data_IF_969074743885
#
_entry.id   IF_969074743885
#
_cell.length_a   1.000
_cell.length_b   1.000
_cell.length_c   1.000
_cell.angle_alpha   90.00
_cell.angle_beta   90.00
_cell.angle_gamma   90.00
#
_symmetry.space_group_name_H-M   'P 1'
#
loop_
_entity.id
_entity.type
_entity.pdbx_description
1 polymer ?
#
# COMPACT_ATOMS: atom_id res chain seq x y z
N UNK A 1 -43.34 -35.38 48.92
CA UNK A 1 -43.62 -33.85 49.14
C UNK A 1 -42.08 -33.80 49.17
N UNK A 2 -41.22 -33.46 47.58
CA UNK A 2 -40.81 -32.45 47.04
C UNK A 2 -40.04 -31.81 48.37
N UNK A 3 -38.36 -31.80 48.12
CA UNK A 3 -37.83 -30.58 47.53
C UNK A 3 -36.13 -31.28 46.75
N UNK A 4 -36.77 -30.91 44.98
CA UNK A 4 -35.22 -31.00 44.51
C UNK A 4 -34.40 -29.87 44.61
N UNK A 5 -33.57 -29.72 44.96
CA UNK A 5 -32.94 -28.55 45.08
C UNK A 5 -32.26 -28.56 43.55
N UNK A 6 -32.67 -27.91 42.66
CA UNK A 6 -31.79 -27.98 41.46
C UNK A 6 -29.93 -27.04 41.78
N UNK A 7 -29.45 -28.24 42.03
CA UNK A 7 -27.90 -27.72 41.06
C UNK A 7 -27.87 -26.89 39.92
N UNK A 8 -28.14 -25.46 39.01
CA UNK A 8 -27.88 -25.28 37.97
C UNK A 8 -26.66 -25.11 38.13
N UNK A 9 -25.41 -26.08 37.56
CA UNK A 9 -24.48 -26.03 36.63
C UNK A 9 -24.38 -24.80 35.98
N UNK A 10 -24.27 -23.42 36.08
CA UNK A 10 -23.94 -22.40 34.68
C UNK A 10 -22.54 -22.85 34.17
N UNK A 11 -22.92 -23.65 33.56
CA UNK A 11 -21.71 -24.24 32.38
C UNK A 11 -21.53 -22.87 31.26
N UNK A 12 -20.98 -21.73 31.79
CA UNK A 12 -19.92 -20.54 30.98
C UNK A 12 -19.14 -21.30 30.32
N UNK A 13 -19.51 -21.88 28.73
CA UNK A 13 -18.94 -22.12 27.68
C UNK A 13 -17.79 -20.47 27.53
N UNK A 14 -16.88 -20.53 28.37
CA UNK A 14 -15.58 -19.89 28.04
C UNK A 14 -15.25 -20.76 26.26
N UNK A 15 -16.11 -20.62 25.21
CA UNK A 15 -15.54 -20.26 24.42
C UNK A 15 -13.96 -19.53 24.28
N UNK A 16 -12.80 -20.10 23.59
CA UNK A 16 -11.99 -19.53 23.45
C UNK A 16 -12.05 -18.05 22.90
N UNK A 17 -11.83 -17.03 23.25
CA UNK A 17 -11.88 -16.00 22.80
C UNK A 17 -10.62 -15.64 23.07
N UNK A 18 -9.32 -15.71 22.62
CA UNK A 18 -8.22 -15.89 22.33
C UNK A 18 -7.86 -14.09 21.65
N UNK A 19 -7.65 -13.52 22.87
CA UNK A 19 -7.92 -11.94 22.93
C UNK A 19 -7.47 -11.66 21.68
N UNK A 20 -7.97 -10.94 20.80
CA UNK A 20 -7.05 -10.47 19.77
C UNK A 20 -5.70 -9.49 19.85
N UNK A 21 -5.37 -9.98 19.86
CA UNK A 21 -3.58 -9.18 20.19
C UNK A 21 -3.56 -8.30 18.74
N UNK A 22 -2.31 -7.34 19.15
CA UNK A 22 -1.48 -6.92 18.08
C UNK A 22 -0.43 -7.82 17.79
N UNK A 23 -0.04 -8.86 18.31
CA UNK A 23 1.33 -10.04 18.01
C UNK A 23 0.09 -10.98 16.79
N UNK A 24 -0.84 -11.15 17.45
CA UNK A 24 -1.51 -12.12 16.11
C UNK A 24 -2.16 -11.39 15.00
N UNK A 25 -1.77 -9.78 14.92
CA UNK A 25 -2.13 -9.44 13.70
C UNK A 25 -0.96 -9.06 12.99
N UNK A 26 0.36 -9.08 13.76
CA UNK A 26 1.49 -8.75 12.76
C UNK A 26 1.83 -10.17 12.46
N UNK A 27 1.97 -11.34 13.00
CA UNK A 27 2.09 -12.55 12.57
C UNK A 27 0.70 -12.95 11.36
N UNK A 28 -0.19 -12.77 10.92
CA UNK A 28 -1.07 -13.05 10.34
C UNK A 28 -0.95 -12.09 9.26
N UNK A 29 -0.20 -10.61 9.28
CA UNK A 29 0.27 -9.55 8.09
C UNK A 29 1.54 -9.95 7.45
N UNK A 30 2.31 -10.74 8.46
CA UNK A 30 3.65 -11.35 7.63
C UNK A 30 3.37 -12.72 7.17
N UNK A 31 2.43 -13.43 7.32
CA UNK A 31 1.87 -14.38 6.65
C UNK A 31 1.00 -14.25 5.58
N UNK A 32 0.84 -12.66 5.16
CA UNK A 32 -0.39 -12.46 4.06
C UNK A 32 -0.25 -12.76 2.56
N UNK A 33 1.14 -13.71 2.48
CA UNK A 33 1.37 -13.82 1.26
C UNK A 33 1.01 -15.65 0.91
N UNK A 34 0.87 -16.15 2.15
CA UNK A 34 0.23 -17.59 2.27
C UNK A 34 -0.83 -17.84 2.16
N UNK A 35 -1.69 -16.75 2.30
CA UNK A 35 -3.19 -16.67 2.53
C UNK A 35 -3.35 -14.97 2.45
N UNK A 36 -4.20 -14.35 1.23
CA UNK A 36 -4.61 -12.85 0.80
C UNK A 36 -5.19 -12.96 2.45
N UNK A 37 -6.19 -13.55 2.51
CA UNK A 37 -7.22 -13.70 3.83
C UNK A 37 -6.74 -13.02 4.95
N UNK A 38 -5.56 -13.68 5.35
CA UNK A 38 -4.60 -12.84 6.21
C UNK A 38 -4.65 -11.89 6.85
N UNK A 39 -4.23 -10.89 5.35
CA UNK A 39 -4.20 -9.34 5.75
C UNK A 39 -5.52 -8.95 5.91
N UNK A 40 -6.59 -9.20 5.36
CA UNK A 40 -8.17 -8.95 5.48
C UNK A 40 -8.32 -9.18 7.67
N UNK A 41 -8.07 -10.10 8.28
CA UNK A 41 -7.93 -10.68 8.91
C UNK A 41 -7.06 -9.84 10.40
N UNK A 42 -6.09 -9.70 9.74
CA UNK A 42 -5.24 -8.58 10.85
C UNK A 42 -5.55 -7.41 10.80
N UNK A 43 -6.25 -6.85 9.47
CA UNK A 43 -6.94 -5.79 9.40
C UNK A 43 -8.48 -5.24 10.48
N UNK A 44 -8.54 -6.02 10.55
CA UNK A 44 -9.55 -7.01 11.26
C UNK A 44 -9.75 -6.56 12.78
N UNK A 45 -8.69 -7.35 13.83
CA UNK A 45 -8.17 -7.49 14.48
C UNK A 45 -7.36 -5.98 14.98
N UNK A 46 -6.82 -5.26 13.59
CA UNK A 46 -6.30 -3.85 14.17
C UNK A 46 -7.21 -2.73 14.62
N UNK A 47 -7.96 -3.03 13.54
CA UNK A 47 -9.62 -1.91 14.15
C UNK A 47 -10.37 -2.40 15.27
N UNK A 48 -10.33 -3.75 15.82
CA UNK A 48 -11.08 -4.06 17.03
C UNK A 48 -10.04 -3.58 18.04
N UNK A 49 -8.77 -3.37 18.27
CA UNK A 49 -7.85 -2.72 19.32
C UNK A 49 -8.00 -1.18 19.08
N UNK A 50 -8.44 -1.07 17.43
CA UNK A 50 -7.98 0.66 18.02
C UNK A 50 -9.64 1.60 18.56
N UNK A 51 -10.45 0.63 18.33
CA UNK A 51 -11.85 0.76 18.89
C UNK A 51 -11.21 0.82 21.04
N UNK A 52 -10.79 0.29 20.85
CA UNK A 52 -10.51 0.61 22.50
C UNK A 52 -9.07 0.99 22.88
N UNK A 53 -8.07 1.38 21.78
CA UNK A 53 -7.01 2.19 22.25
C UNK A 53 -7.21 3.23 23.63
N UNK A 54 -5.60 3.13 24.35
CA UNK A 54 -5.83 4.75 25.01
C UNK A 54 -5.74 5.49 24.98
N UNK A 55 -5.03 6.17 23.61
CA UNK A 55 -4.21 7.19 23.45
C UNK A 55 -4.53 7.41 22.13
N UNK A 56 -4.45 8.90 21.31
CA UNK A 56 -4.17 9.00 20.10
C UNK A 56 -3.39 8.20 19.28
N UNK A 57 -2.32 7.96 19.66
CA UNK A 57 -0.86 7.58 18.85
C UNK A 57 -1.45 6.04 18.80
N UNK A 58 -0.86 5.43 20.00
CA UNK A 58 -1.75 4.07 19.83
C UNK A 58 -3.05 3.79 18.84
N UNK A 59 -4.43 4.99 18.89
CA UNK A 59 -5.35 4.45 18.05
C UNK A 59 -4.93 4.48 16.52
N UNK A 60 -4.05 5.47 16.32
CA UNK A 60 -3.19 6.38 15.04
C UNK A 60 -2.31 4.80 14.41
N UNK A 61 -1.82 4.43 15.15
CA UNK A 61 -0.90 3.56 14.88
C UNK A 61 -1.74 2.08 14.54
N UNK A 62 -2.74 1.81 15.15
CA UNK A 62 -3.97 0.46 14.92
C UNK A 62 -4.58 0.72 13.47
N UNK A 63 -5.26 2.10 13.51
CA UNK A 63 -5.65 2.61 12.31
C UNK A 63 -4.72 2.45 10.73
N UNK A 64 -3.44 2.85 11.14
CA UNK A 64 -2.80 2.88 9.62
C UNK A 64 -2.55 1.39 9.45
N UNK A 65 -2.30 0.59 10.40
CA UNK A 65 -1.89 -1.18 10.26
C UNK A 65 -3.51 -1.44 9.63
N UNK A 66 -4.70 -1.21 9.84
CA UNK A 66 -5.76 -1.49 9.53
C UNK A 66 -5.59 -0.92 7.77
N UNK A 67 -5.23 0.17 7.35
CA UNK A 67 -5.45 0.83 6.21
C UNK A 67 -4.22 0.03 5.42
N UNK A 68 -3.10 -0.47 5.86
CA UNK A 68 -1.85 -1.04 5.47
C UNK A 68 -2.64 -2.42 4.80
N UNK A 69 -2.94 -3.07 5.34
CA UNK A 69 -3.54 -4.59 5.77
C UNK A 69 -4.41 -4.90 4.91
N UNK A 70 -5.52 -3.67 4.77
CA UNK A 70 -6.65 -3.44 3.70
C UNK A 70 -6.13 -3.11 2.33
N UNK A 71 -4.89 -2.36 2.15
CA UNK A 71 -4.17 -2.19 0.65
C UNK A 71 -3.64 -3.28 0.21
N UNK A 72 -2.76 -3.99 1.00
CA UNK A 72 -2.41 -5.07 0.48
C UNK A 72 -3.83 -6.62 -0.17
N UNK A 73 -4.91 -6.54 0.91
CA UNK A 73 -5.57 -7.28 0.66
C UNK A 73 -6.47 -6.98 -0.70
N UNK A 74 -6.55 -5.37 -0.84
CA UNK A 74 -7.66 -5.19 -1.83
C UNK A 74 -6.66 -5.14 -3.25
N UNK A 75 -5.14 -5.19 -3.52
CA UNK A 75 -4.45 -5.04 -4.20
C UNK A 75 -3.98 -5.81 -4.34
N UNK A 76 -4.18 -7.37 -3.97
CA UNK A 76 -4.09 -8.64 -4.19
C UNK A 76 -5.29 -9.61 -4.59
N UNK A 77 -6.35 -8.96 -4.11
CA UNK A 77 -7.50 -10.03 -4.47
C UNK A 77 -7.39 -10.13 -5.91
N UNK A 78 -7.91 -11.34 -5.88
CA UNK A 78 -7.88 -12.06 -7.40
C UNK A 78 -7.16 -12.04 -8.35
N UNK A 79 -5.64 -11.68 -8.01
CA UNK A 79 -4.61 -11.64 -9.14
C UNK A 79 -4.71 -10.08 -9.69
N UNK A 80 -3.66 -9.42 -9.30
CA UNK A 80 -3.36 -7.98 -9.87
C UNK A 80 -2.21 -7.91 -10.45
N UNK A 81 -1.98 -7.30 -11.56
CA UNK A 81 -0.97 -6.27 -12.43
C UNK A 81 -0.46 -4.85 -12.16
N UNK A 82 0.33 -4.59 -11.57
CA UNK A 82 0.46 -3.29 -11.56
C UNK A 82 0.84 -2.06 -12.35
N UNK A 83 1.19 -3.19 -13.68
CA UNK A 83 2.01 -2.07 -15.04
C UNK A 83 1.26 -2.51 -15.93
N UNK A 84 0.98 -1.68 -16.54
CA UNK A 84 0.34 -2.17 -18.49
C UNK A 84 1.31 -3.20 -19.33
N UNK A 85 0.90 -4.16 -19.53
CA UNK A 85 2.01 -5.20 -20.30
C UNK A 85 0.31 -6.00 -21.20
N UNK A 86 0.80 -5.88 -22.57
CA UNK A 86 -0.14 -5.70 -23.19
C UNK A 86 -0.05 -7.60 -23.38
N UNK A 87 -1.65 -8.46 -23.08
CA UNK A 87 -1.86 -9.47 -23.32
C UNK A 87 -1.57 -10.10 -21.72
N UNK A 88 -1.83 -8.97 -20.87
CA UNK A 88 -2.26 -10.04 -19.39
C UNK A 88 -3.57 -9.33 -19.38
N UNK A 89 -4.74 -10.89 -18.87
CA UNK A 89 -5.64 -10.52 -18.86
C UNK A 89 -6.36 -9.31 -17.61
N UNK A 90 -6.83 -8.55 -18.20
CA UNK A 90 -7.48 -7.30 -17.03
C UNK A 90 -8.28 -7.88 -15.82
N UNK A 91 -8.17 -7.41 -14.74
CA UNK A 91 -9.03 -8.09 -13.30
C UNK A 91 -10.33 -7.75 -14.18
N UNK A 92 -11.39 -8.96 -14.04
CA UNK A 92 -12.81 -8.91 -13.97
C UNK A 92 -13.79 -7.43 -13.28
N UNK A 93 -14.32 -7.17 -14.05
CA UNK A 93 -14.87 -5.82 -13.64
C UNK A 93 -15.87 -6.14 -12.00
N UNK A 94 -16.41 -7.42 -12.07
CA UNK A 94 -17.10 -7.90 -10.55
C UNK A 94 -16.02 -7.54 -9.25
N UNK A 95 -14.89 -7.48 -9.41
CA UNK A 95 -13.12 -7.18 -9.03
C UNK A 95 -13.33 -5.96 -8.55
N UNK A 96 -13.14 -5.17 -9.89
CA UNK A 96 -12.63 -3.69 -9.53
C UNK A 96 -13.98 -3.24 -8.78
N UNK A 97 -15.16 -2.83 -8.41
CA UNK A 97 -15.97 -3.18 -7.41
C UNK A 97 -15.48 -3.00 -5.93
N UNK A 98 -15.21 -4.38 -5.91
CA UNK A 98 -14.81 -4.84 -4.54
C UNK A 98 -12.94 -4.58 -4.09
N UNK A 99 -12.58 -4.25 -5.09
CA UNK A 99 -11.13 -3.33 -4.52
C UNK A 99 -11.50 -2.40 -4.85
N UNK A 100 -12.39 -0.77 -5.38
CA UNK A 100 -12.58 -0.38 -5.26
C UNK A 100 -13.08 0.32 -3.51
N UNK A 101 -14.48 -0.55 -3.30
CA UNK A 101 -14.84 -0.17 -2.16
C UNK A 101 -13.75 -0.76 -1.21
N UNK A 102 -12.83 -1.96 -0.95
CA UNK A 102 -11.82 -2.04 -0.06
C UNK A 102 -11.04 -1.24 0.42
N UNK A 103 -10.74 -0.35 -0.66
CA UNK A 103 -9.36 0.95 -0.88
C UNK A 103 -10.31 2.03 -0.37
N UNK A 104 -11.40 2.30 -0.67
CA UNK A 104 -12.27 3.23 0.09
C UNK A 104 -12.14 3.10 1.41
N UNK A 105 -12.47 1.83 2.05
CA UNK A 105 -12.85 2.26 3.14
C UNK A 105 -11.45 2.35 3.76
N UNK A 106 -10.27 1.81 3.68
CA UNK A 106 -8.90 1.69 4.20
C UNK A 106 -8.59 3.44 4.27
N UNK A 107 -8.73 4.23 3.16
CA UNK A 107 -8.62 5.91 2.94
C UNK A 107 -9.70 6.81 4.04
N UNK A 108 -10.64 6.20 3.95
CA UNK A 108 -11.48 6.65 4.98
C UNK A 108 -11.10 6.63 6.17
N UNK A 109 -11.01 5.26 6.93
CA UNK A 109 -10.50 5.36 8.03
C UNK A 109 -9.55 6.36 8.78
N UNK A 110 -8.87 6.46 7.83
CA UNK A 110 -7.65 7.56 8.13
C UNK A 110 -7.88 9.11 8.26
N UNK A 111 -8.76 9.77 8.05
CA UNK A 111 -9.34 10.66 7.95
C UNK A 111 -9.33 11.66 9.04
N UNK A 112 -9.93 10.69 9.98
CA UNK A 112 -10.51 12.13 11.46
C UNK A 112 -8.93 11.70 12.17
N UNK A 113 -7.81 10.58 11.94
CA UNK A 113 -7.42 10.51 12.97
C UNK A 113 -5.95 11.01 12.62
N UNK A 114 -5.73 11.80 11.17
CA UNK A 114 -4.90 12.26 10.32
C UNK A 114 -5.17 13.49 10.59
N UNK A 115 -6.29 14.31 10.90
CA UNK A 115 -6.77 15.54 11.40
C UNK A 115 -6.26 15.80 12.64
N UNK A 116 -6.78 14.81 13.38
CA UNK A 116 -6.25 14.70 14.65
C UNK A 116 -4.77 15.07 15.33
N UNK A 117 -4.03 13.94 14.85
CA UNK A 117 -2.61 14.15 14.65
C UNK A 117 -2.07 15.73 14.05
N UNK A 118 -2.29 16.20 13.25
CA UNK A 118 -1.93 17.45 12.43
C UNK A 118 -2.04 18.45 13.47
N UNK A 119 -3.16 18.17 14.31
CA UNK A 119 -4.05 18.89 15.96
C UNK A 119 -2.69 19.02 16.46
N UNK A 120 -2.14 17.96 17.11
CA UNK A 120 -1.51 17.65 17.96
C UNK A 120 0.12 18.56 18.05
N UNK A 121 0.48 19.04 19.22
CA UNK A 121 1.97 19.65 19.36
C UNK A 121 3.07 18.66 18.64
N UNK A 122 3.79 18.97 17.85
CA UNK A 122 4.67 18.73 16.86
C UNK A 122 5.63 17.73 17.79
N UNK A 123 6.28 16.69 17.13
CA UNK A 123 7.18 16.31 17.67
C UNK A 123 7.83 15.25 16.84
N UNK A 124 8.90 14.49 17.21
CA UNK A 124 9.50 13.81 16.14
C UNK A 124 8.52 11.97 15.66
N UNK A 125 8.18 11.42 16.88
CA UNK A 125 6.62 10.71 17.05
C UNK A 125 5.82 11.03 16.18
N UNK A 126 5.40 11.93 16.27
CA UNK A 126 4.32 12.49 15.98
C UNK A 126 4.60 12.56 13.98
N UNK A 127 5.45 12.97 14.11
CA UNK A 127 5.69 13.58 12.78
C UNK A 127 5.93 12.09 11.81
N UNK A 128 6.53 10.94 12.30
CA UNK A 128 7.20 9.72 12.10
C UNK A 128 5.55 9.10 11.36
N UNK A 129 4.46 8.89 12.77
CA UNK A 129 3.54 8.39 12.28
C UNK A 129 2.55 8.63 11.46
N UNK A 130 2.48 10.59 11.25
CA UNK A 130 1.48 11.40 10.52
C UNK A 130 1.81 10.71 9.41
N UNK A 131 3.10 11.14 8.93
CA UNK A 131 3.34 10.73 7.43
C UNK A 131 3.23 9.27 6.89
N UNK A 132 3.47 7.77 7.75
CA UNK A 132 2.74 7.04 7.46
C UNK A 132 1.34 6.81 7.20
N UNK A 133 0.42 7.59 8.10
CA UNK A 133 -0.86 8.11 7.90
C UNK A 133 -1.36 8.26 6.63
N UNK A 134 -0.22 9.35 6.49
CA UNK A 134 -1.02 10.46 5.19
C UNK A 134 -0.75 9.36 3.86
N UNK A 135 0.78 8.95 3.87
CA UNK A 135 1.22 7.87 3.07
C UNK A 135 -0.15 6.82 2.29
N UNK A 136 -0.26 5.93 3.17
CA UNK A 136 -1.62 4.76 3.42
C UNK A 136 -3.06 5.60 3.12
N UNK A 137 -3.42 6.61 3.55
CA UNK A 137 -4.30 7.65 2.75
C UNK A 137 -4.05 7.59 1.47
N UNK A 138 -2.78 8.35 0.89
CA UNK A 138 -3.10 8.45 -0.64
C UNK A 138 -2.61 7.18 -1.30
N UNK A 139 -1.93 6.08 -0.67
CA UNK A 139 -1.91 4.59 -1.63
C UNK A 139 -3.37 4.25 -1.81
N UNK A 140 -3.66 4.04 -0.56
CA UNK A 140 -5.39 3.86 -0.84
C UNK A 140 -6.30 4.57 -1.79
N UNK A 141 -6.60 5.88 -1.53
CA UNK A 141 -6.95 7.01 -2.48
C UNK A 141 -6.58 6.69 -3.80
N UNK A 142 -5.69 6.59 -4.16
CA UNK A 142 -4.80 6.36 -5.87
C UNK A 142 -5.18 5.03 -6.47
N UNK A 143 -5.15 3.64 -5.52
CA UNK A 143 -5.92 2.49 -5.36
C UNK A 143 -7.33 2.49 -6.26
N UNK A 144 -7.83 3.33 -5.29
CA UNK A 144 -9.66 3.34 -5.16
C UNK A 144 -9.57 4.52 -6.66
N UNK A 145 -8.81 4.77 -7.27
CA UNK A 145 -9.21 5.89 -8.23
C UNK A 145 -8.90 5.18 -9.19
N UNK A 146 -7.60 4.46 -9.44
CA UNK A 146 -7.47 3.08 -10.42
C UNK A 146 -8.70 2.52 -10.87
N UNK A 147 -9.10 1.88 -10.03
CA UNK A 147 -10.13 1.11 -9.56
C UNK A 147 -11.79 1.33 -10.17
N UNK A 148 -11.58 2.78 -9.54
CA UNK A 148 -13.04 3.74 -10.25
C UNK A 148 -12.76 4.44 -11.94
N UNK A 149 -11.62 4.32 -12.19
CA UNK A 149 -11.01 4.92 -13.28
C UNK A 149 -10.86 6.07 -13.00
N UNK A 150 -8.99 6.38 -13.56
CA UNK A 150 -8.08 7.04 -13.75
C UNK A 150 -9.05 8.81 -13.82
N UNK A 151 -9.36 8.56 -14.86
CA UNK A 151 -10.30 9.90 -15.95
C UNK A 151 -11.48 9.96 -14.80
N UNK A 152 -12.19 9.36 -14.57
CA UNK A 152 -13.66 9.36 -13.73
C UNK A 152 -13.12 9.99 -11.91
N UNK A 153 -12.09 9.32 -11.89
CA UNK A 153 -11.02 10.17 -10.23
C UNK A 153 -10.78 11.67 -10.80
N UNK A 154 -10.13 11.85 -11.57
CA UNK A 154 -9.83 13.46 -11.63
C UNK A 154 -9.88 14.59 -10.08
N UNK A 155 -11.01 14.68 -10.20
CA UNK A 155 -11.58 15.65 -9.01
C UNK A 155 -10.92 15.42 -7.78
N UNK A 156 -10.07 13.63 -7.31
CA UNK A 156 -9.51 14.10 -6.04
C UNK A 156 -8.15 13.66 -6.85
N UNK A 157 -6.97 14.73 -7.57
CA UNK A 157 -5.97 14.63 -7.88
C UNK A 157 -5.22 15.59 -7.31
N UNK A 158 -5.76 16.44 -6.45
CA UNK A 158 -5.69 17.75 -5.78
C UNK A 158 -5.33 16.78 -4.28
N UNK A 159 -6.12 16.24 -3.98
CA UNK A 159 -6.56 16.04 -2.82
C UNK A 159 -4.68 14.59 -2.72
N UNK A 160 -4.81 13.81 -3.36
CA UNK A 160 -3.77 12.86 -3.34
C UNK A 160 -2.75 13.61 -3.72
N UNK A 161 -2.09 14.49 -4.98
CA UNK A 161 -1.05 15.23 -4.85
C UNK A 161 -0.62 15.81 -3.66
N UNK A 162 -1.58 16.68 -2.93
CA UNK A 162 -1.62 17.45 -1.54
C UNK A 162 -1.12 16.45 -0.45
N UNK A 163 -1.69 15.24 -0.78
CA UNK A 163 -1.20 14.52 0.61
C UNK A 163 -0.06 13.85 0.78
N UNK A 164 0.61 13.96 -0.74
CA UNK A 164 2.08 13.20 -0.65
C UNK A 164 2.59 14.02 -0.72
N UNK A 165 2.44 15.07 -1.35
CA UNK A 165 3.57 16.46 -1.09
C UNK A 165 3.74 16.97 0.69
N UNK A 166 2.27 16.85 1.19
CA UNK A 166 2.83 17.13 2.29
C UNK A 166 3.86 16.07 3.10
N UNK A 167 3.97 14.92 3.27
CA UNK A 167 5.00 14.21 3.33
C UNK A 167 6.71 14.73 3.23
N UNK A 168 6.75 15.46 2.15
CA UNK A 168 7.89 16.16 2.47
C UNK A 168 7.67 17.37 3.06
N UNK A 169 6.83 18.27 3.49
CA UNK A 169 6.99 19.06 4.39
C UNK A 169 7.49 18.67 5.57
N UNK A 170 6.84 17.13 6.24
CA UNK A 170 7.31 16.85 7.26
C UNK A 170 8.50 16.42 7.25
N UNK A 171 9.43 16.58 6.70
CA UNK A 171 11.15 15.80 6.02
C UNK A 171 10.89 14.37 5.96
N UNK A 172 9.74 13.46 5.81
CA UNK A 172 9.83 12.24 5.89
C UNK A 172 9.66 11.71 4.36
N UNK A 173 10.29 12.44 3.43
CA UNK A 173 10.14 12.05 1.87
C UNK A 173 10.82 10.36 1.40
N UNK A 174 11.40 9.82 2.71
CA UNK A 174 11.85 8.06 3.04
C UNK A 174 10.91 7.11 2.93
N UNK A 175 9.68 8.05 3.41
CA UNK A 175 8.82 6.73 3.90
C UNK A 175 8.27 6.00 2.57
N UNK A 176 8.15 4.46 2.90
CA UNK A 176 7.86 3.54 1.60
C UNK A 176 8.31 3.80 0.82
N UNK A 177 10.09 3.98 0.98
CA UNK A 177 10.68 3.90 0.41
C UNK A 177 10.77 4.82 -1.14
N UNK A 178 10.81 6.29 -0.48
CA UNK A 178 10.05 7.34 -1.28
C UNK A 178 8.84 7.14 -2.36
N UNK A 179 7.97 6.25 -1.52
CA UNK A 179 6.75 6.18 -1.84
C UNK A 179 5.87 6.90 -2.88
N UNK A 180 6.23 8.35 -1.72
CA UNK A 180 5.18 9.75 -2.01
C UNK A 180 5.33 9.73 -3.39
N UNK A 181 6.72 10.42 -4.08
CA UNK A 181 6.90 10.21 -5.52
C UNK A 181 6.79 9.48 -6.20
N UNK A 182 6.57 7.94 -5.88
CA UNK A 182 6.20 6.74 -6.84
C UNK A 182 4.55 7.20 -6.81
N UNK A 183 4.00 7.46 -5.81
CA UNK A 183 2.22 7.64 -5.90
C UNK A 183 1.70 8.70 -7.16
N UNK A 184 2.38 9.87 -6.88
CA UNK A 184 3.18 10.59 -7.70
C UNK A 184 3.04 10.86 -9.35
N UNK A 185 4.00 10.22 -9.26
CA UNK A 185 4.57 9.33 -10.67
C UNK A 185 3.39 8.74 -11.54
N UNK A 186 2.77 7.90 -10.60
CA UNK A 186 1.99 7.03 -11.21
C UNK A 186 0.71 7.41 -11.82
N UNK A 187 -0.07 8.67 -10.73
CA UNK A 187 -0.63 9.98 -11.44
C UNK A 187 -0.48 10.04 -12.39
N UNK A 188 0.80 10.80 -12.48
CA UNK A 188 1.17 11.49 -14.33
C UNK A 188 1.33 10.81 -15.22
N UNK A 189 1.41 9.45 -15.13
CA UNK A 189 1.10 8.51 -16.01
C UNK A 189 0.08 8.13 -16.26
N UNK A 190 -0.60 7.87 -15.05
CA UNK A 190 -2.30 7.33 -15.71
C UNK A 190 -3.07 8.32 -16.21
N UNK A 191 -3.00 9.43 -16.10
CA UNK A 191 -3.63 10.49 -16.88
C UNK A 191 -2.56 11.37 -17.83
N UNK A 192 -1.20 10.88 -18.21
CA UNK A 192 -0.91 11.21 -19.74
C UNK A 192 -1.34 11.80 -20.86
N UNK A 193 -2.81 11.43 -21.08
CA UNK A 193 -3.62 11.96 -22.19
C UNK A 193 -4.07 13.22 -21.96
N UNK A 194 -4.22 13.76 -20.72
CA UNK A 194 -5.49 14.36 -20.24
C UNK A 194 -4.55 16.15 -19.97
N UNK A 195 -4.68 17.13 -20.32
CA UNK A 195 -3.32 18.41 -20.51
C UNK A 195 -3.19 18.63 -19.68
N UNK A 196 -1.54 18.88 -19.08
CA UNK A 196 -1.04 19.46 -17.80
C UNK A 196 -0.68 18.11 -17.12
N UNK A 197 -0.64 16.77 -17.52
CA UNK A 197 0.11 15.56 -17.41
C UNK A 197 0.36 15.02 -18.14
N UNK A 198 1.62 14.01 -18.09
CA UNK A 198 2.29 13.51 -19.15
C UNK A 198 3.19 12.51 -18.61
N UNK A 199 4.23 11.54 -19.69
CA UNK A 199 4.78 10.68 -19.55
C UNK A 199 6.02 11.32 -18.96
N UNK A 200 7.03 11.83 -19.53
CA UNK A 200 7.78 13.56 -18.98
C UNK A 200 7.71 13.52 -17.79
N UNK A 201 6.40 14.00 -16.98
CA UNK A 201 6.70 14.33 -15.33
C UNK A 201 6.31 12.85 -14.83
N UNK A 202 5.75 12.05 -15.23
CA UNK A 202 5.86 11.02 -14.51
C UNK A 202 7.42 10.30 -14.88
N UNK A 203 8.18 9.97 -15.50
CA UNK A 203 9.45 9.65 -15.31
C UNK A 203 10.26 11.02 -14.62
N UNK A 204 9.89 12.18 -14.26
CA UNK A 204 10.49 13.05 -13.46
C UNK A 204 10.53 12.25 -12.14
N UNK A 205 9.30 12.13 -11.80
CA UNK A 205 8.77 11.38 -10.11
C UNK A 205 9.44 10.45 -10.30
N UNK A 206 8.92 9.23 -10.95
CA UNK A 206 9.38 7.69 -10.69
C UNK A 206 10.83 7.68 -10.81
N UNK A 207 11.68 8.54 -11.39
CA UNK A 207 12.98 8.70 -10.92
C UNK A 207 13.61 9.01 -9.77
N UNK A 208 13.33 9.87 -9.51
CA UNK A 208 13.24 10.26 -7.88
C UNK A 208 13.24 9.19 -7.13
N UNK A 209 11.65 8.28 -7.02
CA UNK A 209 11.52 7.14 -6.11
C UNK A 209 12.59 6.14 -6.42
N UNK A 210 13.45 6.05 -7.57
CA UNK A 210 14.01 4.74 -8.07
C UNK A 210 15.55 5.34 -7.31
N UNK A 211 16.01 6.63 -7.48
CA UNK A 211 17.26 6.84 -7.25
C UNK A 211 17.37 7.34 -5.80
N UNK A 212 16.50 7.62 -4.80
CA UNK A 212 16.55 7.92 -3.87
C UNK A 212 16.31 6.48 -2.68
N UNK A 213 15.32 5.33 -3.16
CA UNK A 213 15.69 4.08 -2.83
C UNK A 213 16.73 3.07 -3.13
N UNK A 214 17.59 3.20 -3.62
CA UNK A 214 18.43 2.60 -3.91
C UNK A 214 18.87 1.65 -2.96
N UNK A 215 19.36 0.27 -3.35
CA UNK A 215 19.77 -0.82 -2.68
C UNK A 215 21.22 -0.24 -1.90
N UNK A 216 21.63 -0.95 -1.08
CA UNK A 216 23.50 -0.55 -0.69
C UNK A 216 24.31 -0.16 -1.44
N UNK A 217 24.62 -1.44 -2.70
CA UNK A 217 25.19 -1.93 -3.81
C UNK A 217 25.15 -0.41 -5.12
N UNK A 218 23.84 0.13 -5.00
CA UNK A 218 23.78 1.02 -5.75
C UNK A 218 22.95 0.81 -7.08
N UNK A 219 22.93 -0.64 -7.34
CA UNK A 219 22.34 -1.06 -8.69
C UNK A 219 20.73 -1.09 -8.68
N UNK A 220 20.16 -1.28 -7.74
CA UNK A 220 18.67 -0.96 -8.09
C UNK A 220 17.94 -0.50 -6.90
N UNK A 221 16.72 -0.11 -7.16
CA UNK A 221 15.63 0.31 -6.16
C UNK A 221 15.05 -1.07 -4.78
N UNK A 222 15.27 -0.81 -3.68
CA UNK A 222 14.57 -1.55 -2.68
C UNK A 222 13.23 -2.05 -2.64
N UNK A 223 12.36 -1.01 -3.59
CA UNK A 223 10.81 -1.34 -3.89
C UNK A 223 10.82 -1.55 -4.95
N UNK A 224 10.46 -3.10 -5.46
CA UNK A 224 10.18 -3.12 -6.99
C UNK A 224 9.23 -2.23 -7.65
N UNK A 225 7.92 -1.90 -7.31
CA UNK A 225 7.25 -1.10 -7.69
C UNK A 225 7.75 0.13 -8.14
N UNK A 226 9.05 0.98 -7.75
CA UNK A 226 9.67 1.76 -7.93
C UNK A 226 10.15 1.64 -9.24
N UNK A 227 10.70 0.42 -9.64
CA UNK A 227 11.54 0.02 -10.54
C UNK A 227 10.40 -0.54 -11.75
N UNK A 228 9.55 -0.74 -11.51
CA UNK A 228 8.46 -1.01 -12.47
C UNK A 228 8.05 -0.15 -13.14
N UNK A 229 7.72 0.87 -12.30
CA UNK A 229 6.56 2.09 -12.95
C UNK A 229 7.87 3.03 -13.28
N UNK A 230 8.97 3.01 -13.17
CA UNK A 230 9.90 3.90 -13.73
C UNK A 230 10.13 3.33 -15.46
N UNK A 231 10.81 1.37 -15.49
CA UNK A 231 11.16 1.48 -16.28
C UNK A 231 10.16 1.02 -17.55
N UNK A 232 8.28 1.14 -17.04
CA UNK A 232 7.16 1.13 -17.68
C UNK A 232 6.98 2.89 -18.41
N UNK A 233 7.66 3.61 -17.65
CA UNK A 233 7.08 5.29 -18.24
C UNK A 233 8.41 5.35 -19.02
N UNK A 234 9.56 5.11 -19.07
CA UNK A 234 10.79 5.64 -19.39
C UNK A 234 10.49 4.39 -20.89
N UNK A 235 9.64 3.38 -20.96
CA UNK A 235 9.19 2.99 -22.50
C UNK A 235 8.13 4.33 -23.36
N UNK A 236 7.81 4.74 -22.50
CA UNK A 236 6.82 5.89 -23.20
C UNK A 236 7.40 6.58 -23.31
N UNK A 237 8.67 7.22 -23.52
CA UNK A 237 9.38 8.64 -23.59
C UNK A 237 10.83 7.95 -24.83
N UNK A 238 10.70 6.90 -25.20
CA UNK A 238 11.32 5.87 -26.19
C UNK A 238 12.79 5.82 -24.89
N UNK A 239 12.88 5.77 -24.19
CA UNK A 239 14.02 5.54 -23.22
C UNK A 239 14.51 4.06 -22.84
N UNK A 240 13.92 3.01 -23.69
CA UNK A 240 13.62 1.82 -23.93
C UNK A 240 15.19 1.23 -23.40
N UNK A 241 16.23 1.32 -23.96
CA UNK A 241 17.25 0.54 -23.50
C UNK A 241 17.63 1.38 -21.68
N UNK A 242 17.50 1.99 -21.07
CA UNK A 242 17.75 2.46 -20.18
C UNK A 242 16.62 1.65 -18.90
N UNK A 243 15.46 1.51 -19.51
CA UNK A 243 14.51 0.41 -18.96
C UNK A 243 14.70 -1.07 -18.94
N UNK A 244 15.12 -1.44 -20.05
CA UNK A 244 15.96 -2.65 -19.72
C UNK A 244 17.11 -3.27 -19.00
N UNK A 245 17.80 -2.02 -18.96
CA UNK A 245 19.12 -2.42 -17.98
C UNK A 245 18.45 -1.72 -16.46
N UNK A 246 17.62 -0.93 -16.22
CA UNK A 246 17.04 -1.17 -15.18
C UNK A 246 15.95 -2.92 -14.82
N UNK A 247 15.61 -2.64 -15.40
CA UNK A 247 15.02 -4.42 -15.33
C UNK A 247 15.79 -5.55 -14.85
N UNK A 248 16.94 -5.37 -15.48
CA UNK A 248 17.78 -6.49 -15.90
C UNK A 248 18.64 -6.35 -14.49
N UNK A 249 19.08 -5.36 -13.72
CA UNK A 249 19.91 -4.42 -13.12
C UNK A 249 18.83 -5.53 -11.61
N UNK A 250 17.58 -5.37 -11.63
CA UNK A 250 16.26 -5.78 -10.35
C UNK A 250 16.08 -7.53 -10.50
N UNK A 251 16.29 -7.94 -11.89
CA UNK A 251 15.99 -9.31 -11.73
C UNK A 251 17.73 -9.92 -11.33
N UNK A 252 18.63 -8.99 -11.12
CA UNK A 252 20.21 -9.86 -11.02
C UNK A 252 19.76 -9.92 -9.02
N UNK A 253 19.33 -8.92 -8.52
CA UNK A 253 19.28 -9.36 -7.78
C UNK A 253 18.44 -10.35 -6.03
N UNK A 254 18.89 -10.71 -5.15
CA UNK A 254 17.81 -11.60 -4.40
C UNK A 254 17.22 -11.05 -3.59
N UNK A 255 15.91 -11.31 -3.85
CA UNK A 255 14.05 -11.22 -3.45
C UNK A 255 14.06 -10.96 -1.81
N UNK A 256 15.11 -12.07 -1.73
CA UNK A 256 15.32 -12.52 -0.16
C UNK A 256 15.96 -11.63 0.57
N UNK A 257 16.59 -10.71 -0.15
CA UNK A 257 17.82 -9.96 0.69
C UNK A 257 17.26 -8.40 0.37
N UNK A 258 16.68 -8.07 -0.47
CA UNK A 258 16.57 -6.70 -1.00
C UNK A 258 15.86 -5.76 0.13
N UNK A 259 14.75 -6.35 0.62
CA UNK A 259 14.04 -6.01 1.41
C UNK A 259 13.29 -6.91 2.36
N UNK A 260 13.51 -6.89 3.55
CA UNK A 260 12.98 -8.05 4.44
C UNK A 260 11.34 -8.15 4.56
N UNK A 261 10.84 -6.64 4.78
CA UNK A 261 9.22 -6.61 4.73
C UNK A 261 8.39 -6.88 3.83
N UNK A 262 9.09 -7.20 2.25
CA UNK A 262 8.61 -7.12 1.28
C UNK A 262 9.12 -8.06 0.10
N UNK A 263 9.33 -9.36 0.84
CA UNK A 263 9.78 -10.35 0.16
C UNK A 263 9.03 -11.01 -0.45
N UNK A 264 8.08 -11.44 -0.24
CA UNK A 264 6.55 -11.72 -1.23
C UNK A 264 6.11 -10.92 -2.62
N UNK A 265 6.25 -9.85 -2.08
CA UNK A 265 6.07 -8.23 -3.17
C UNK A 265 6.97 -8.18 -3.88
N UNK A 266 8.11 -8.52 -3.60
CA UNK A 266 9.57 -8.13 -4.31
C UNK A 266 9.19 -9.81 -5.65
N UNK A 267 9.44 -10.63 -4.79
CA UNK A 267 9.20 -11.85 -5.55
C UNK A 267 7.97 -11.70 -6.80
N UNK A 268 6.87 -11.09 -6.54
CA UNK A 268 5.68 -11.03 -7.46
C UNK A 268 6.41 -9.95 -8.61
N UNK A 269 7.44 -8.87 -8.26
CA UNK A 269 7.81 -7.75 -8.66
C UNK A 269 8.91 -8.19 -10.11
N UNK A 270 9.46 -9.02 -9.50
CA UNK A 270 10.57 -9.74 -10.61
C UNK A 270 9.79 -10.42 -11.51
N UNK A 271 8.62 -10.91 -11.25
CA UNK A 271 8.26 -12.02 -12.00
C UNK A 271 7.57 -10.85 -13.07
N UNK A 272 6.89 -10.17 -12.45
CA UNK A 272 6.33 -8.79 -13.58
C UNK A 272 7.79 -8.14 -14.06
N UNK A 273 8.88 -8.00 -13.94
CA UNK A 273 9.72 -7.29 -14.02
C UNK A 273 9.93 -8.12 -15.80
N UNK A 274 10.08 -9.39 -15.48
CA UNK A 274 10.67 -10.49 -16.51
C UNK A 274 9.53 -10.60 -17.86
N UNK A 275 8.32 -10.38 -17.07
CA UNK A 275 7.63 -10.01 -18.46
C UNK A 275 7.49 -8.77 -19.04
N UNK A 276 7.69 -7.63 -18.66
CA UNK A 276 7.45 -6.35 -19.05
C UNK A 276 9.04 -6.55 -19.91
N UNK A 277 10.14 -6.97 -19.88
CA UNK A 277 11.43 -7.22 -20.05
C UNK A 277 11.41 -8.21 -21.88
N UNK A 278 10.33 -9.27 -21.34
CA UNK A 278 10.22 -9.67 -23.12
C UNK A 278 9.43 -8.84 -23.87
N UNK A 279 8.89 -7.86 -23.27
CA UNK A 279 7.93 -7.02 -24.43
C UNK A 279 8.96 -5.76 -25.16
N UNK A 280 9.75 -5.57 -24.70
CA UNK A 280 10.91 -4.67 -25.10
C UNK A 280 11.99 -4.92 -25.88
#
# INVERSE_FOLDING_TARGET
MKSFLLLSMIFCFATNLWANTQEIAVNLYAQRADDVENALRAAQIYSDLAKVAPDLMTRADLLYRESEARYYYGTNLKGYWPIEISDVTEVPDEYKKERMDIHKQAYEILVPVMNELKAMPQSAERDDLLAKVIFFYGANLGKWGENNGPVASLGQWGTLKGAMEEIKDLNKVEIEAYGSYRIIGRGFYKLASLPGFGYKKAVTYLKRAYEGSLNEEKTTSIHGLNVLFYAEALVKVDETALAKAILENFLSVNAETLHPDRIPETKGEQEFAKKLLETL
#
